data_IF_998086250300
#
_entry.id   IF_998086250300
#
_cell.length_a   1.000
_cell.length_b   1.000
_cell.length_c   1.000
_cell.angle_alpha   90.00
_cell.angle_beta   90.00
_cell.angle_gamma   90.00
#
_symmetry.space_group_name_H-M   'P 1'
#
loop_
_entity.id
_entity.type
_entity.pdbx_description
1 polymer ?
#
# COMPACT_ATOMS: atom_id res chain seq x y z
N UNK A 1 9.57 13.38 1.34
CA UNK A 1 9.33 12.09 0.78
C UNK A 1 8.22 12.13 -0.06
N UNK A 2 7.85 11.17 -1.09
CA UNK A 2 6.08 10.90 -1.42
C UNK A 2 6.41 8.69 -1.20
N UNK A 3 5.14 8.32 -1.22
CA UNK A 3 4.57 7.25 -1.54
C UNK A 3 3.01 7.50 -2.00
N UNK A 4 2.62 6.67 -2.99
CA UNK A 4 1.43 6.50 -2.96
C UNK A 4 1.09 5.78 -1.91
N UNK A 5 -0.37 6.04 -2.34
CA UNK A 5 -1.69 5.64 -0.62
C UNK A 5 -0.94 3.95 -0.41
N UNK A 6 -1.27 3.16 -1.96
CA UNK A 6 -1.43 1.79 -1.66
C UNK A 6 0.21 0.92 -1.05
N UNK A 7 1.18 1.75 -1.01
CA UNK A 7 2.78 1.47 -0.61
C UNK A 7 2.40 1.54 0.39
N UNK A 8 3.09 0.80 1.07
CA UNK A 8 3.70 0.47 2.49
C UNK A 8 4.39 1.66 3.22
N UNK A 9 3.52 1.65 4.98
CA UNK A 9 4.14 3.33 5.19
C UNK A 9 5.52 2.72 5.96
N UNK A 10 6.18 2.03 5.50
CA UNK A 10 8.10 1.99 5.60
C UNK A 10 8.88 3.12 5.59
N UNK A 11 8.41 3.51 4.56
CA UNK A 11 8.57 5.43 4.21
C UNK A 11 8.21 6.02 5.25
N UNK A 12 7.54 6.30 5.95
CA UNK A 12 6.95 6.87 7.02
C UNK A 12 7.37 7.04 8.31
N UNK A 13 8.31 5.96 8.32
CA UNK A 13 9.08 5.67 9.58
C UNK A 13 10.43 6.43 9.67
N UNK A 14 11.05 6.28 8.31
CA UNK A 14 12.47 6.93 8.35
C UNK A 14 11.95 8.69 7.94
N UNK A 15 11.31 8.41 7.46
CA UNK A 15 10.88 10.46 7.38
C UNK A 15 10.51 10.58 8.71
N UNK A 16 9.89 10.11 9.94
CA UNK A 16 9.94 10.53 10.87
C UNK A 16 10.75 10.82 11.81
N UNK A 17 11.81 9.75 11.19
CA UNK A 17 13.29 9.76 12.25
C UNK A 17 14.35 10.43 11.68
N UNK A 18 13.84 11.34 10.51
CA UNK A 18 14.63 11.88 9.73
C UNK A 18 14.30 13.74 9.76
N UNK A 19 12.91 13.60 10.30
CA UNK A 19 12.33 14.88 10.56
C UNK A 19 11.82 15.26 8.88
N UNK A 20 11.50 14.64 8.01
CA UNK A 20 11.06 14.87 6.60
C UNK A 20 10.12 15.09 6.55
N UNK A 21 9.38 15.44 5.72
CA UNK A 21 7.85 15.70 5.27
C UNK A 21 7.20 14.51 4.52
N UNK A 22 6.49 13.87 4.37
CA UNK A 22 5.82 12.09 3.70
C UNK A 22 4.45 12.83 3.28
N UNK A 23 4.56 12.93 1.73
CA UNK A 23 3.31 13.19 1.25
C UNK A 23 3.06 11.69 0.57
N UNK A 24 1.44 11.55 0.69
CA UNK A 24 0.52 10.14 0.33
C UNK A 24 0.09 10.76 -0.82
N UNK A 25 0.62 9.65 -2.09
CA UNK A 25 -0.28 10.38 -3.38
C UNK A 25 -1.29 9.76 -3.79
N UNK A 26 -2.09 9.46 -4.62
CA UNK A 26 -2.98 8.74 -5.56
C UNK A 26 -1.64 7.35 -5.93
N UNK A 27 -2.30 6.25 -6.52
CA UNK A 27 -1.20 5.91 -7.46
C UNK A 27 -1.34 6.64 -8.87
N UNK A 28 -0.09 6.63 -9.32
CA UNK A 28 0.34 7.09 -10.45
C UNK A 28 1.21 8.24 -10.27
N UNK A 29 2.50 8.32 -11.40
CA UNK A 29 3.47 9.29 -11.11
C UNK A 29 3.77 11.06 -11.29
N UNK A 30 2.52 10.92 -11.91
CA UNK A 30 2.02 12.65 -11.92
C UNK A 30 1.86 12.82 -10.76
N UNK A 31 1.29 12.88 -9.88
CA UNK A 31 1.32 13.79 -8.46
C UNK A 31 2.75 13.58 -7.77
N UNK A 32 3.57 13.15 -7.81
CA UNK A 32 4.78 13.13 -7.51
C UNK A 32 5.49 13.97 -8.30
N UNK A 33 4.92 14.30 -9.74
CA UNK A 33 5.74 15.08 -10.69
C UNK A 33 5.50 16.56 -10.18
N UNK A 34 3.98 17.12 -10.12
CA UNK A 34 3.44 18.04 -9.11
C UNK A 34 4.48 18.64 -7.56
N UNK A 35 5.04 17.71 -7.09
CA UNK A 35 5.70 17.85 -5.80
C UNK A 35 7.11 18.18 -6.11
N UNK A 36 7.88 17.51 -7.05
CA UNK A 36 8.87 17.85 -7.91
C UNK A 36 9.33 19.18 -7.98
N UNK A 37 8.27 19.37 -8.54
CA UNK A 37 8.57 20.62 -9.66
C UNK A 37 8.18 21.95 -8.60
N UNK A 38 7.52 21.62 -7.48
CA UNK A 38 7.38 22.77 -6.33
C UNK A 38 8.50 22.65 -5.25
N UNK A 39 9.27 21.73 -5.45
CA UNK A 39 10.58 21.48 -3.83
C UNK A 39 9.85 20.66 -3.66
N UNK A 40 9.11 20.40 -3.03
CA UNK A 40 8.61 19.41 -1.83
C UNK A 40 8.83 18.03 -2.14
N UNK A 41 9.52 17.61 -2.99
CA UNK A 41 9.91 15.85 -2.99
C UNK A 41 10.57 15.99 -3.82
N UNK A 42 12.15 15.38 -3.14
CA UNK A 42 13.08 14.64 -4.03
C UNK A 42 13.53 13.06 -4.06
N UNK A 43 13.24 12.31 -3.44
CA UNK A 43 12.52 10.92 -3.64
C UNK A 43 11.77 10.54 -2.89
N UNK A 44 10.75 9.67 -4.11
CA UNK A 44 9.36 8.91 -4.32
C UNK A 44 9.07 7.48 -4.77
N UNK A 45 8.24 6.74 -4.41
CA UNK A 45 7.87 5.01 -4.79
C UNK A 45 6.67 4.65 -4.57
N UNK A 46 6.53 3.98 -5.99
CA UNK A 46 5.34 2.78 -5.51
C UNK A 46 5.56 1.61 -5.31
N UNK A 47 4.98 1.02 -5.00
CA UNK A 47 4.85 -0.58 -4.54
C UNK A 47 4.85 -1.73 -6.03
N UNK A 48 4.17 -0.71 -6.79
CA UNK A 48 4.72 -1.67 -8.44
C UNK A 48 5.80 -1.17 -8.62
N UNK A 49 6.78 -1.72 -7.91
CA UNK A 49 8.24 -1.83 -8.24
C UNK A 49 8.72 -0.50 -8.69
N UNK A 50 8.69 0.56 -8.31
CA UNK A 50 8.58 2.26 -9.10
C UNK A 50 9.54 3.27 -8.16
N UNK A 51 10.58 3.51 -8.40
CA UNK A 51 11.56 3.98 -7.29
C UNK A 51 12.04 5.46 -8.77
N UNK A 52 12.22 6.27 -7.59
CA UNK A 52 12.57 7.41 -8.71
C UNK A 52 13.08 9.19 -7.58
N UNK A 53 13.56 9.96 -8.11
CA UNK A 53 14.20 11.26 -7.59
C UNK A 53 13.39 12.49 -8.24
N UNK A 54 13.77 13.43 -7.87
CA UNK A 54 13.41 14.96 -8.70
C UNK A 54 14.73 15.16 -9.91
N UNK A 55 15.69 13.88 -10.52
CA UNK A 55 16.61 14.20 -11.60
C UNK A 55 15.80 14.44 -13.16
N UNK A 56 14.82 13.83 -12.88
CA UNK A 56 13.46 13.30 -13.95
C UNK A 56 12.23 13.47 -13.40
N UNK A 57 11.06 13.66 -14.45
CA UNK A 57 9.76 13.18 -14.08
C UNK A 57 9.07 12.34 -14.24
N UNK A 58 9.85 11.69 -13.88
CA UNK A 58 9.28 9.35 -14.54
C UNK A 58 10.08 8.40 -13.70
N UNK A 59 9.76 7.63 -13.41
CA UNK A 59 10.73 6.05 -12.23
C UNK A 59 11.68 6.09 -13.58
N UNK A 60 12.88 5.63 -12.88
CA UNK A 60 14.19 5.26 -13.36
C UNK A 60 14.23 4.20 -12.74
N UNK A 61 14.11 2.54 -13.14
CA UNK A 61 14.51 1.71 -13.06
C UNK A 61 16.58 1.36 -12.69
N UNK A 62 17.26 1.83 -13.72
CA UNK A 62 18.77 1.87 -13.52
C UNK A 62 18.89 3.01 -12.22
N UNK A 63 18.85 3.86 -12.57
CA UNK A 63 18.65 4.95 -11.35
C UNK A 63 18.45 4.07 -9.46
N UNK A 64 17.22 3.76 -9.73
CA UNK A 64 17.51 2.64 -8.52
C UNK A 64 18.32 2.00 -8.00
N UNK A 65 18.93 1.00 -9.05
CA UNK A 65 19.68 -0.17 -9.60
C UNK A 65 21.68 0.82 -9.07
N UNK A 66 21.68 1.81 -9.39
CA UNK A 66 23.06 1.99 -9.11
C UNK A 66 22.78 2.65 -7.63
N UNK A 67 21.81 3.29 -7.24
CA UNK A 67 21.22 4.16 -5.78
C UNK A 67 21.70 2.84 -5.04
N UNK A 68 21.12 2.00 -5.47
CA UNK A 68 21.43 0.41 -4.53
C UNK A 68 22.96 0.00 -4.18
N UNK A 69 23.20 0.39 -5.62
CA UNK A 69 25.10 -0.54 -5.43
C UNK A 69 25.56 0.67 -4.88
N UNK A 70 25.34 2.16 -4.87
CA UNK A 70 25.83 2.61 -3.98
C UNK A 70 25.72 2.78 -2.87
N UNK A 71 24.69 2.49 -1.86
CA UNK A 71 24.38 1.89 -0.89
C UNK A 71 25.47 0.74 -0.13
N UNK A 72 25.06 -0.26 -0.57
CA UNK A 72 26.05 -1.33 -1.01
C UNK A 72 27.59 -0.84 -0.36
N UNK A 73 28.19 -0.10 -2.01
CA UNK A 73 29.41 -0.05 -1.70
C UNK A 73 30.24 0.77 -0.49
N UNK A 74 29.13 2.29 0.10
CA UNK A 74 29.35 3.17 1.61
C UNK A 74 29.02 1.88 2.87
N UNK A 75 28.40 1.09 2.33
CA UNK A 75 28.11 0.15 4.19
C UNK A 75 28.82 -0.86 4.00
N UNK A 76 29.66 -1.43 2.78
CA UNK A 76 30.25 -2.60 2.41
C UNK A 76 29.72 -4.07 3.43
N UNK A 77 28.00 -3.92 2.96
CA UNK A 77 27.10 -5.21 3.83
C UNK A 77 26.52 -5.71 2.31
N UNK A 78 26.40 -6.85 2.46
CA UNK A 78 24.94 -7.37 1.42
C UNK A 78 23.57 -6.82 1.50
N UNK A 79 22.84 -7.09 0.74
CA UNK A 79 21.46 -6.72 0.37
C UNK A 79 20.48 -6.69 1.53
N UNK A 80 20.87 -8.39 1.68
CA UNK A 80 19.52 -8.78 3.37
C UNK A 80 20.16 -8.15 4.71
N UNK A 81 21.88 -7.83 4.77
CA UNK A 81 22.03 -7.79 5.79
C UNK A 81 21.50 -5.95 6.17
N UNK A 82 21.38 -5.24 4.71
CA UNK A 82 21.22 -3.73 4.99
C UNK A 82 19.78 -3.94 5.15
N UNK A 83 18.94 -4.50 4.78
CA UNK A 83 17.74 -4.76 4.79
C UNK A 83 16.96 -5.26 6.49
N UNK A 84 17.92 -6.64 6.77
CA UNK A 84 17.55 -6.82 8.09
C UNK A 84 17.80 -5.84 9.21
N UNK A 85 19.12 -4.80 8.88
CA UNK A 85 19.32 -3.58 9.88
C UNK A 85 18.26 -2.51 9.94
N UNK A 86 18.15 -2.70 8.60
CA UNK A 86 16.59 -1.44 8.70
C UNK A 86 15.09 -2.33 9.35
N UNK A 87 14.73 -3.15 9.44
CA UNK A 87 14.08 -3.85 10.38
C UNK A 87 14.43 -3.54 11.80
N UNK A 88 15.31 -4.31 12.06
CA UNK A 88 15.84 -3.89 13.25
C UNK A 88 15.97 -2.40 13.62
N UNK A 89 15.82 -1.67 13.19
CA UNK A 89 16.12 -0.19 13.01
C UNK A 89 14.69 0.53 13.23
N UNK A 90 13.73 0.37 12.41
CA UNK A 90 12.48 0.81 12.50
C UNK A 90 11.16 -0.18 12.15
N UNK A 91 11.62 -1.28 12.72
CA UNK A 91 10.32 -1.76 12.26
C UNK A 91 10.01 -2.94 10.90
N UNK A 92 9.90 -3.73 10.83
CA UNK A 92 9.34 -4.46 9.27
C UNK A 92 8.10 -4.21 9.10
N UNK A 93 7.79 -3.78 8.10
CA UNK A 93 6.41 -3.74 7.52
C UNK A 93 6.28 -4.60 6.68
N UNK A 94 5.69 -5.95 6.99
CA UNK A 94 5.04 -6.92 6.42
C UNK A 94 3.85 -6.19 5.04
N UNK A 95 3.87 -6.75 3.60
CA UNK A 95 3.43 -6.27 3.11
C UNK A 95 2.87 -7.22 1.60
N UNK A 96 1.88 -7.50 1.16
CA UNK A 96 1.44 -8.00 -0.08
C UNK A 96 0.39 -7.40 -1.12
N UNK A 97 0.75 -8.06 -2.29
CA UNK A 97 -0.72 -7.44 -3.40
C UNK A 97 -1.35 -8.47 -3.81
N UNK A 98 -2.59 -8.86 -4.05
CA UNK A 98 -3.58 -9.40 -5.01
C UNK A 98 -4.07 -8.59 -5.47
N UNK A 99 -3.67 -9.65 -6.96
CA UNK A 99 -4.38 -8.81 -8.31
C UNK A 99 -5.78 -9.76 -9.10
N UNK A 100 -6.57 -9.15 -8.70
CA UNK A 100 -8.07 -9.98 -9.61
C UNK A 100 -7.59 -9.23 -10.69
N UNK A 101 -7.67 -9.94 -11.89
CA UNK A 101 -6.83 -9.23 -13.40
C UNK A 101 -8.40 -9.93 -14.01
N UNK A 102 -8.92 -8.88 -15.12
CA UNK A 102 -9.89 -9.61 -16.36
C UNK A 102 -11.48 -10.08 -15.25
N UNK A 103 -11.82 -9.09 -14.26
CA UNK A 103 -13.19 -8.82 -13.78
C UNK A 103 -14.20 -8.26 -14.64
N UNK A 104 -15.15 -8.93 -14.82
CA UNK A 104 -16.21 -8.06 -14.93
C UNK A 104 -16.46 -6.55 -14.57
N UNK A 105 -16.37 -6.02 -15.22
CA UNK A 105 -16.23 -4.43 -15.01
C UNK A 105 -17.59 -3.78 -13.93
N UNK A 106 -18.90 -4.28 -14.06
CA UNK A 106 -20.25 -4.21 -13.46
C UNK A 106 -20.03 -4.63 -12.00
N UNK A 107 -19.24 -6.11 -12.12
CA UNK A 107 -19.44 -6.72 -10.96
C UNK A 107 -18.43 -6.32 -9.98
N UNK A 108 -16.97 -5.67 -10.81
CA UNK A 108 -16.22 -4.77 -9.66
C UNK A 108 -16.66 -3.55 -9.22
N UNK A 109 -17.33 -2.57 -9.73
CA UNK A 109 -18.04 -1.71 -9.30
C UNK A 109 -18.95 -2.27 -8.49
N UNK A 110 -19.75 -2.82 -8.03
CA UNK A 110 -20.95 -3.03 -7.21
C UNK A 110 -20.12 -3.84 -6.08
N UNK A 111 -18.52 -4.71 -5.86
CA UNK A 111 -17.99 -4.64 -4.93
C UNK A 111 -17.25 -3.90 -4.23
N UNK A 112 -17.18 -2.96 -5.37
CA UNK A 112 -16.23 -1.74 -4.62
C UNK A 112 -17.14 -0.60 -3.76
N UNK A 113 -17.82 -0.96 -4.68
CA UNK A 113 -19.97 0.57 -4.10
C UNK A 113 -19.99 0.05 -2.65
N UNK A 114 -20.31 -1.71 -2.85
CA UNK A 114 -20.95 -2.17 -1.27
C UNK A 114 -19.88 -2.25 -0.30
N UNK A 115 -18.58 -2.91 -0.43
CA UNK A 115 -17.47 -2.05 0.09
C UNK A 115 -17.40 -1.15 0.85
N UNK A 116 -17.48 -0.18 -0.12
CA UNK A 116 -17.48 1.41 0.91
C UNK A 116 -18.92 1.56 1.24
N UNK A 117 -19.96 1.62 0.99
CA UNK A 117 -20.80 1.55 2.06
C UNK A 117 -20.83 0.67 3.31
N UNK A 118 -20.37 -0.48 3.36
CA UNK A 118 -19.81 -1.18 4.37
C UNK A 118 -18.72 -0.45 5.50
N UNK A 119 -17.60 -0.29 4.95
CA UNK A 119 -16.54 0.33 5.78
C UNK A 119 -16.86 1.80 6.09
N UNK A 120 -17.80 2.77 5.48
CA UNK A 120 -17.90 3.88 5.59
C UNK A 120 -19.72 3.68 6.66
N UNK A 121 -19.78 2.95 6.98
CA UNK A 121 -21.16 3.05 8.41
C UNK A 121 -20.43 3.06 9.28
N UNK A 122 -21.17 4.23 10.49
CA UNK A 122 -20.70 4.67 11.38
C UNK A 122 -20.52 3.56 12.43
N UNK A 123 -21.05 2.18 12.64
CA UNK A 123 -20.79 0.77 13.96
C UNK A 123 -19.35 -0.06 13.26
N UNK A 124 -19.06 0.40 11.86
CA UNK A 124 -17.73 -0.35 11.41
C UNK A 124 -16.20 0.32 12.12
N UNK A 125 -16.44 1.75 12.31
CA UNK A 125 -15.23 1.95 13.52
C UNK A 125 -15.41 0.84 14.89
N UNK A 126 -14.19 0.90 15.15
CA UNK A 126 -14.06 -0.01 16.21
C UNK A 126 -14.47 -1.35 16.21
N UNK A 127 -15.19 -2.04 15.04
CA UNK A 127 -15.14 -3.38 14.61
C UNK A 127 -14.30 -4.00 14.84
N UNK A 128 -14.60 -5.48 15.20
CA UNK A 128 -13.16 -6.15 15.84
C UNK A 128 -13.64 -7.47 14.50
N UNK A 129 -12.22 -7.49 14.37
CA UNK A 129 -11.87 -8.89 13.18
C UNK A 129 -10.88 -10.12 13.97
N UNK A 130 -11.78 -11.36 14.22
CA UNK A 130 -10.60 -12.37 15.03
C UNK A 130 -10.81 -13.88 13.74
N UNK A 131 -9.18 -13.41 13.71
CA UNK A 131 -8.86 -14.74 12.93
C UNK A 131 -7.89 -15.60 13.11
N UNK A 132 -7.86 -17.05 13.99
CA UNK A 132 -7.65 -17.43 14.48
C UNK A 132 -6.99 -16.89 15.91
N UNK A 133 -5.61 -16.84 16.21
CA UNK A 133 -5.23 -16.13 17.58
C UNK A 133 -4.91 -13.90 17.19
N UNK A 134 -5.41 -13.95 16.11
CA UNK A 134 -4.43 -12.30 15.31
C UNK A 134 -6.37 -12.25 15.91
N UNK A 135 -6.19 -10.71 16.04
CA UNK A 135 -7.41 -9.73 16.49
C UNK A 135 -7.14 -8.18 15.77
N UNK A 136 -8.00 -7.73 14.95
CA UNK A 136 -7.91 -6.35 14.54
C UNK A 136 -9.17 -5.70 14.79
N UNK A 137 -8.58 -4.48 15.46
CA UNK A 137 -9.60 -3.78 15.93
C UNK A 137 -9.41 -2.58 15.03
N UNK A 138 -10.81 -1.89 14.13
CA UNK A 138 -10.53 -0.84 12.77
C UNK A 138 -10.64 0.13 13.71
N UNK A 139 -9.43 1.34 13.47
CA UNK A 139 -8.95 2.63 14.00
C UNK A 139 -10.00 3.18 13.13
N UNK A 140 -9.98 3.21 11.60
CA UNK A 140 -9.97 4.67 10.79
C UNK A 140 -10.68 3.63 9.54
N UNK A 141 -11.46 4.45 8.79
CA UNK A 141 -12.12 3.95 7.31
C UNK A 141 -11.87 5.39 6.48
N UNK A 142 -11.69 5.03 5.41
CA UNK A 142 -11.84 6.20 4.48
C UNK A 142 -11.52 5.60 3.27
N UNK A 143 -12.79 6.37 1.90
CA UNK A 143 -12.56 6.53 0.66
C UNK A 143 -11.44 7.42 0.33
N UNK A 144 -10.07 7.27 -0.48
CA UNK A 144 -9.23 7.85 -0.04
C UNK A 144 -9.15 8.76 -1.08
N UNK A 145 -9.04 10.68 -0.86
CA UNK A 145 -9.29 11.25 -1.18
C UNK A 145 -7.92 12.54 -0.85
N UNK A 146 -7.12 12.80 -2.47
CA UNK A 146 -5.89 13.70 -2.35
C UNK A 146 -6.22 14.95 -2.89
N UNK A 147 -5.98 16.13 -2.02
CA UNK A 147 -6.12 17.44 -2.30
C UNK A 147 -4.35 18.00 -2.96
N UNK A 148 -3.93 18.24 -4.29
CA UNK A 148 -2.48 18.84 -4.74
C UNK A 148 -2.50 20.11 -3.37
N UNK A 149 -1.27 19.77 -3.08
CA UNK A 149 -0.65 20.90 -2.64
C UNK A 149 -0.36 22.07 -3.24
N UNK A 150 0.16 21.75 -4.60
CA UNK A 150 0.59 23.10 -5.71
C UNK A 150 -0.65 23.49 -6.25
N UNK A 151 -1.45 22.87 -6.87
CA UNK A 151 -2.61 23.18 -7.91
C UNK A 151 -3.80 23.53 -7.13
N UNK A 152 -3.89 22.63 -6.00
CA UNK A 152 -5.24 22.71 -5.26
C UNK A 152 -6.11 21.35 -6.08
N UNK A 153 -5.98 20.62 -7.12
CA UNK A 153 -6.71 19.74 -7.62
C UNK A 153 -7.50 18.74 -6.52
N UNK A 154 -8.42 18.28 -6.91
CA UNK A 154 -8.79 17.47 -5.85
C UNK A 154 -9.24 16.20 -6.82
N UNK A 155 -8.91 15.27 -6.36
CA UNK A 155 -8.81 13.78 -6.89
C UNK A 155 -9.20 12.18 -5.89
N UNK A 156 -10.58 12.21 -6.04
CA UNK A 156 -11.72 11.10 -4.76
C UNK A 156 -11.67 10.07 -5.67
N UNK A 157 -11.96 9.16 -4.66
CA UNK A 157 -12.64 7.68 -4.65
C UNK A 157 -11.34 6.85 -4.92
N UNK A 158 -9.88 7.78 -4.55
CA UNK A 158 -8.21 6.83 -5.33
C UNK A 158 -8.15 5.43 -4.33
N UNK A 159 -9.07 4.73 -3.30
CA UNK A 159 -9.19 3.42 -2.99
C UNK A 159 -9.96 3.83 -1.21
N UNK A 160 -10.84 2.11 -1.24
CA UNK A 160 -11.32 2.31 0.41
C UNK A 160 -9.99 1.98 1.08
N UNK A 161 -9.74 2.35 2.29
CA UNK A 161 -8.49 1.52 2.94
C UNK A 161 -9.13 1.27 4.34
N UNK A 162 -8.79 0.69 5.01
CA UNK A 162 -8.88 0.26 6.14
C UNK A 162 -8.07 0.51 6.94
N UNK A 163 -7.23 1.14 8.11
CA UNK A 163 -6.92 0.82 8.90
C UNK A 163 -6.82 0.65 10.54
N UNK A 164 -6.12 -0.27 11.34
CA UNK A 164 -6.02 -1.47 12.25
C UNK A 164 -5.25 -0.09 13.65
N UNK A 165 -5.96 -0.45 14.44
CA UNK A 165 -5.10 -0.05 15.84
C UNK A 165 -4.02 -0.28 16.24
N UNK A 166 -3.03 -1.82 15.17
CA UNK A 166 -1.94 -1.83 15.55
C UNK A 166 -0.95 -1.57 14.70
N UNK A 167 -1.29 -0.84 13.41
CA UNK A 167 -1.33 -0.21 12.54
C UNK A 167 -0.97 -1.16 11.17
N UNK A 168 -1.68 -2.38 11.22
CA UNK A 168 -2.17 -3.12 10.01
C UNK A 168 -3.43 -2.20 9.36
N UNK A 169 -2.99 -2.45 7.90
CA UNK A 169 -3.59 -2.14 6.86
C UNK A 169 -4.21 -2.72 5.67
N UNK A 170 -5.49 -2.69 5.66
CA UNK A 170 -6.19 -3.17 4.13
C UNK A 170 -6.77 -2.42 3.15
N UNK A 171 -6.17 -2.39 2.20
CA UNK A 171 -6.00 -1.26 0.80
C UNK A 171 -6.97 -1.80 -0.34
N UNK A 172 -8.16 -1.50 -0.84
CA UNK A 172 -8.91 -1.83 -2.17
C UNK A 172 -8.61 -1.24 -3.18
N UNK A 173 -8.52 -1.47 -4.06
CA UNK A 173 -8.52 -0.12 -5.81
C UNK A 173 -8.73 -1.01 -6.95
N UNK A 174 -9.71 -0.33 -7.51
CA UNK A 174 -10.04 -0.89 -8.71
C UNK A 174 -9.45 -0.01 -9.92
N UNK A 175 -8.29 -0.28 -10.28
CA UNK A 175 -7.18 -0.17 -11.39
C UNK A 175 -7.93 -0.65 -12.44
N UNK A 176 -7.74 0.39 -13.65
CA UNK A 176 -7.74 0.39 -15.10
C UNK A 176 -9.07 -0.41 -15.73
N UNK A 177 -10.25 0.60 -15.34
CA UNK A 177 -11.39 -0.06 -16.10
C UNK A 177 -11.78 0.43 -17.09
N UNK A 178 -11.36 -1.19 -18.21
CA UNK A 178 -12.05 -0.64 -19.33
C UNK A 178 -13.48 -0.80 -19.61
N UNK A 179 -14.11 -0.70 -21.03
CA UNK A 179 -15.48 -1.36 -21.05
C UNK A 179 -15.12 -2.56 -20.72
N UNK A 180 -13.92 -3.60 -21.29
CA UNK A 180 -13.92 -4.75 -21.08
C UNK A 180 -13.48 -5.72 -20.27
N UNK A 181 -12.86 -4.62 -19.34
CA UNK A 181 -12.04 -5.79 -18.03
C UNK A 181 -11.59 -4.54 -16.81
N UNK A 182 -12.08 -4.91 -16.36
CA UNK A 182 -11.50 -3.98 -14.71
C UNK A 182 -10.12 -5.33 -14.17
N UNK A 183 -9.23 -4.59 -12.96
CA UNK A 183 -8.39 -4.96 -12.24
C UNK A 183 -8.85 -4.31 -10.68
N UNK A 184 -9.21 -5.26 -9.83
CA UNK A 184 -9.68 -5.43 -8.37
C UNK A 184 -8.21 -5.52 -8.09
N UNK A 185 -7.64 -4.57 -7.25
CA UNK A 185 -6.26 -5.13 -6.28
C UNK A 185 -6.49 -4.65 -4.90
N UNK A 186 -6.00 -5.89 -3.90
CA UNK A 186 -6.05 -6.07 -2.69
C UNK A 186 -4.55 -5.20 -1.67
N UNK A 187 -4.14 -4.89 -1.22
CA UNK A 187 -3.06 -4.80 -0.59
C UNK A 187 -3.61 -4.91 1.11
N UNK A 188 -2.69 -5.99 1.88
CA UNK A 188 -2.15 -6.18 3.05
C UNK A 188 -0.80 -5.64 3.63
N UNK A 189 -1.11 -4.81 4.99
CA UNK A 189 -0.06 -4.88 5.80
C UNK A 189 -0.14 -4.70 7.25
N UNK A 190 1.11 -5.29 7.44
CA UNK A 190 1.24 -5.32 9.25
C UNK A 190 2.60 -4.90 9.44
N UNK A 191 2.71 -3.92 10.53
CA UNK A 191 3.81 -3.40 10.93
C UNK A 191 4.17 -4.57 12.17
N UNK A 192 5.40 -4.89 12.37
CA UNK A 192 5.80 -5.71 13.48
C UNK A 192 7.31 -4.90 13.70
N UNK A 193 7.20 -4.10 14.85
CA UNK A 193 8.38 -3.96 15.71
C UNK A 193 9.46 -5.16 16.11
N UNK A 194 8.63 -5.86 17.00
CA UNK A 194 9.59 -7.07 17.33
C UNK A 194 10.66 -7.50 16.28
N UNK A 195 11.89 -7.68 16.63
CA UNK A 195 13.05 -8.13 15.56
C UNK A 195 12.80 -9.66 15.50
N UNK A 196 12.70 -10.36 17.06
CA UNK A 196 12.41 -11.45 16.72
C UNK A 196 11.71 -12.02 15.50
N UNK A 197 10.88 -11.39 15.40
CA UNK A 197 9.65 -11.63 14.53
C UNK A 197 9.74 -11.34 13.16
N UNK A 198 10.78 -10.96 13.19
CA UNK A 198 10.78 -10.18 11.46
C UNK A 198 11.49 -11.26 10.72
N UNK A 199 11.73 -12.83 11.14
CA UNK A 199 11.84 -13.73 10.21
C UNK A 199 10.50 -14.49 9.23
N UNK A 200 9.62 -14.07 10.24
CA UNK A 200 8.40 -14.89 9.75
C UNK A 200 8.51 -14.75 7.92
N UNK A 201 7.58 -15.81 7.62
CA UNK A 201 7.08 -15.59 6.32
C UNK A 201 5.94 -14.91 5.77
N UNK A 202 5.82 -13.79 5.16
CA UNK A 202 5.37 -12.83 4.85
C UNK A 202 3.58 -13.47 4.71
N UNK A 203 3.24 -14.55 3.50
CA UNK A 203 2.03 -14.63 3.67
C UNK A 203 1.31 -15.52 4.79
N UNK A 204 2.30 -16.31 5.69
CA UNK A 204 1.46 -16.53 6.78
C UNK A 204 1.15 -15.53 7.95
N UNK A 205 2.27 -14.41 7.94
CA UNK A 205 1.97 -13.04 8.99
C UNK A 205 0.74 -12.16 8.01
N UNK A 206 0.59 -12.58 7.10
CA UNK A 206 -0.40 -11.62 6.28
C UNK A 206 -1.87 -12.06 5.97
N UNK A 207 -1.70 -13.71 5.94
CA UNK A 207 -2.62 -14.53 5.97
C UNK A 207 -4.27 -13.95 7.17
N UNK A 208 -4.32 -13.69 8.08
CA UNK A 208 -5.32 -13.27 9.19
C UNK A 208 -5.98 -11.78 8.44
N UNK A 209 -5.00 -11.08 7.98
CA UNK A 209 -5.88 -9.61 6.62
C UNK A 209 -6.37 -10.28 5.74
N UNK A 210 -5.43 -10.84 5.04
CA UNK A 210 -6.24 -11.43 3.69
C UNK A 210 -7.43 -12.08 3.97
N UNK A 211 -7.72 -13.23 5.03
CA UNK A 211 -9.32 -13.70 4.96
C UNK A 211 -9.98 -12.47 5.37
N UNK A 212 -9.84 -11.50 6.23
CA UNK A 212 -10.64 -10.72 6.36
C UNK A 212 -10.84 -9.84 5.19
N UNK A 213 -10.05 -9.20 4.64
CA UNK A 213 -10.21 -8.91 3.37
C UNK A 213 -10.85 -9.79 1.98
N UNK A 214 -11.15 -10.69 2.24
CA UNK A 214 -11.76 -11.90 1.16
C UNK A 214 -13.14 -12.09 1.47
N UNK A 215 -13.16 -12.01 3.21
CA UNK A 215 -14.72 -12.15 3.39
C UNK A 215 -15.58 -10.77 2.95
N UNK A 216 -14.91 -9.42 3.83
CA UNK A 216 -15.50 -8.24 4.02
C UNK A 216 -16.08 -7.75 2.44
N UNK A 217 -15.20 -8.20 1.60
CA UNK A 217 -14.92 -7.75 0.12
C UNK A 217 -16.31 -9.03 -0.96
N UNK A 218 -15.92 -9.95 -0.23
CA UNK A 218 -16.66 -11.21 -0.81
C UNK A 218 -16.02 -11.80 -2.39
N UNK A 219 -15.41 -11.61 -2.56
CA UNK A 219 -14.87 -11.02 -3.89
C UNK A 219 -15.03 -12.01 -4.49
N UNK A 220 -14.59 -13.73 -3.80
CA UNK A 220 -14.59 -15.09 -4.49
C UNK A 220 -16.30 -15.21 -4.53
N UNK A 221 -16.99 -15.12 -4.15
CA UNK A 221 -18.54 -15.65 -4.22
C UNK A 221 -19.24 -15.14 -5.20
N UNK A 222 -18.54 -13.01 -5.40
CA UNK A 222 -19.03 -12.28 -6.32
C UNK A 222 -18.37 -12.74 -7.72
N UNK A 223 -17.22 -13.67 -7.97
CA UNK A 223 -16.18 -13.76 -9.30
C UNK A 223 -16.31 -14.77 -9.55
N UNK A 224 -16.60 -16.17 -8.70
CA UNK A 224 -16.35 -17.19 -9.16
C UNK A 224 -15.15 -17.38 -8.95
N UNK A 225 -13.85 -16.66 -8.65
CA UNK A 225 -12.42 -16.84 -8.79
C UNK A 225 -12.14 -17.48 -7.33
N UNK A 226 -11.73 -18.39 -7.28
CA UNK A 226 -10.97 -19.26 -6.46
C UNK A 226 -9.97 -18.66 -5.79
N UNK A 227 -8.94 -17.23 -6.25
CA UNK A 227 -7.82 -16.86 -5.70
C UNK A 227 -7.23 -15.93 -6.44
N UNK A 228 -6.36 -15.10 -6.26
CA UNK A 228 -5.87 -14.03 -7.29
C UNK A 228 -5.48 -14.34 -8.76
N UNK A 229 -4.93 -13.29 -9.78
CA UNK A 229 -4.54 -14.13 -10.76
C UNK A 229 -2.60 -13.89 -10.51
N UNK A 230 -2.15 -13.20 -9.52
CA UNK A 230 -1.26 -12.47 -9.37
C UNK A 230 -1.41 -12.31 -7.90
N UNK A 231 0.05 -12.90 -7.20
CA UNK A 231 0.05 -12.33 -6.18
C UNK A 231 1.76 -11.89 -5.65
N UNK A 232 2.05 -10.44 -5.48
CA UNK A 232 2.79 -9.64 -5.28
C UNK A 232 3.85 -9.55 -3.40
#
# INVERSE_FOLDING_TARGET
FGRSMPTSTALDRVAKSMKVPVYETPAGWRFFSNLMDSGRCSLCGEESFGTGSDHIREKDGLWAVLIWLSIIAARKQGVEEIVRDHWTKFGRHYYCRFDYEALDPRMAYYIMRDLEALITDKSFTNQQFAVGNNLYTVQKTTNFEYVDPVDGTVTKRQGLRIIFTDASRLIFRLSASSHVRATLRIYAESYEKDPSKHEKEPQAVLSPLIAIALKISQIHERTGRKGPTVIT
#
